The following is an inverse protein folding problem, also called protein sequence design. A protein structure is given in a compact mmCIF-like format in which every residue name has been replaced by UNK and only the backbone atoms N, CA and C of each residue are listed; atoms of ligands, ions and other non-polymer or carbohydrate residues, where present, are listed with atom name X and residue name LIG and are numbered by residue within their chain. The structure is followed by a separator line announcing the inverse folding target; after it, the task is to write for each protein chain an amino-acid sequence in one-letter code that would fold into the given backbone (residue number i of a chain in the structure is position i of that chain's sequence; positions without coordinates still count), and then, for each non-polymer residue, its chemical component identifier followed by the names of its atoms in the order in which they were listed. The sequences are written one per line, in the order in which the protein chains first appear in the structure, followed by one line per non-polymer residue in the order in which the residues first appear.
data_IF_991116985639
#
_entry.id   IF_991116985639
#
_cell.length_a   1.000
_cell.length_b   1.000
_cell.length_c   1.000
_cell.angle_alpha   90.00
_cell.angle_beta   90.00
_cell.angle_gamma   90.00
#
_symmetry.space_group_name_H-M   'P 1'
#
loop_
_entity.id
_entity.type
_entity.pdbx_description
1 polymer ?
#
# COMPACT_ATOMS: atom_id res chain seq x y z
N UNK A 1 16.70 16.18 -32.60
CA UNK A 1 17.83 15.59 -31.93
C UNK A 1 18.18 16.42 -30.93
N UNK A 2 17.33 16.74 -29.36
CA UNK A 2 16.94 15.36 -28.40
C UNK A 2 15.87 15.26 -28.01
N UNK A 3 15.15 14.42 -28.49
CA UNK A 3 14.08 13.55 -26.95
C UNK A 3 14.14 13.90 -26.18
N UNK A 4 13.07 14.89 -25.51
CA UNK A 4 13.41 14.68 -24.27
C UNK A 4 12.52 13.79 -23.36
N UNK A 5 12.92 12.55 -23.49
CA UNK A 5 13.04 11.10 -22.39
C UNK A 5 12.47 11.40 -21.11
N UNK A 6 11.19 12.11 -20.72
CA UNK A 6 10.62 12.13 -19.63
C UNK A 6 10.75 10.66 -18.73
N UNK A 7 12.36 11.41 -18.17
CA UNK A 7 12.29 10.42 -16.64
C UNK A 7 10.96 10.27 -15.63
N UNK A 8 10.13 9.36 -16.78
CA UNK A 8 9.33 8.48 -15.31
C UNK A 8 10.31 7.58 -14.67
N UNK A 9 11.03 8.22 -13.81
CA UNK A 9 11.47 7.88 -12.15
C UNK A 9 10.98 6.31 -11.98
N UNK A 10 11.15 5.18 -12.21
CA UNK A 10 10.24 3.62 -11.57
C UNK A 10 10.30 3.83 -10.14
N UNK A 11 9.63 4.59 -9.85
CA UNK A 11 8.78 4.58 -8.76
C UNK A 11 7.97 2.73 -9.03
N UNK A 12 8.06 1.90 -9.00
CA UNK A 12 7.43 1.03 -8.65
C UNK A 12 5.97 0.34 -7.64
N UNK A 13 5.14 1.05 -8.46
CA UNK A 13 3.51 1.23 -7.93
C UNK A 13 3.65 1.15 -6.43
N UNK A 14 3.05 1.90 -5.77
CA UNK A 14 3.43 1.86 -4.33
C UNK A 14 2.43 1.15 -4.00
N UNK A 15 2.69 0.06 -2.86
CA UNK A 15 1.32 -0.85 -2.20
C UNK A 15 0.82 0.22 -1.09
N UNK A 16 -0.56 0.37 -0.66
CA UNK A 16 -1.07 0.73 0.34
C UNK A 16 -1.98 0.15 0.73
N UNK A 17 -1.73 -0.78 2.14
CA UNK A 17 -2.82 -1.01 2.78
C UNK A 17 -4.29 -0.31 3.00
N UNK A 18 -5.23 -0.36 2.83
CA UNK A 18 -6.95 0.40 3.76
C UNK A 18 -7.49 -0.23 4.60
N UNK A 19 -7.16 0.10 5.46
CA UNK A 19 -8.16 -0.31 6.51
C UNK A 19 -9.82 0.09 6.37
N UNK A 20 -10.90 -0.56 6.16
CA UNK A 20 -11.99 0.10 6.04
C UNK A 20 -12.46 0.67 4.57
N UNK A 21 -12.33 0.31 3.64
CA UNK A 21 -11.96 0.38 2.39
C UNK A 21 -13.67 -0.03 1.81
N UNK A 22 -14.28 -0.44 2.16
CA UNK A 22 -15.46 -0.89 2.03
C UNK A 22 -16.88 0.15 2.62
N UNK A 23 -16.08 0.98 3.56
CA UNK A 23 -16.74 2.24 4.19
C UNK A 23 -17.44 3.23 2.83
N UNK A 24 -18.08 4.13 3.20
CA UNK A 24 -18.21 4.92 2.52
C UNK A 24 -16.92 6.84 2.44
N UNK A 25 -16.23 6.59 3.54
CA UNK A 25 -14.48 6.99 3.30
C UNK A 25 -13.94 6.27 2.28
N UNK A 26 -13.71 5.33 3.06
CA UNK A 26 -12.98 4.05 2.17
C UNK A 26 -13.31 3.83 1.30
N UNK A 27 -14.17 3.77 0.23
CA UNK A 27 -14.00 3.60 -1.05
C UNK A 27 -13.80 5.16 -2.20
N UNK A 28 -14.19 5.98 -1.39
CA UNK A 28 -13.71 7.18 -1.97
C UNK A 28 -12.24 7.36 -2.02
N UNK A 29 -11.41 7.08 -1.05
CA UNK A 29 -10.03 6.92 -0.56
C UNK A 29 -9.59 6.45 -1.67
N UNK A 30 -9.67 4.83 -1.96
CA UNK A 30 -9.82 3.97 -2.82
C UNK A 30 -9.85 4.18 -4.39
N UNK A 31 -11.05 4.63 -4.95
CA UNK A 31 -11.08 5.32 -6.19
C UNK A 31 -10.24 6.04 -6.79
N UNK A 32 -9.53 7.25 -5.60
CA UNK A 32 -8.76 7.73 -5.70
C UNK A 32 -7.17 7.62 -5.84
N UNK A 33 -6.98 6.72 -4.89
CA UNK A 33 -5.83 6.02 -4.77
C UNK A 33 -5.39 4.75 -5.69
N UNK A 34 -5.97 4.05 -6.07
CA UNK A 34 -6.48 3.34 -7.11
C UNK A 34 -5.42 3.25 -8.37
N UNK A 35 -5.68 4.51 -8.92
CA UNK A 35 -5.09 5.11 -10.40
C UNK A 35 -3.81 5.12 -10.05
N UNK A 36 -2.82 5.14 -9.71
CA UNK A 36 -1.58 5.14 -9.60
C UNK A 36 -0.99 4.36 -8.49
N UNK A 37 -1.52 3.04 -7.38
CA UNK A 37 -1.36 2.17 -6.30
C UNK A 37 -1.79 1.04 -6.37
N UNK A 38 -1.28 -0.01 -5.96
CA UNK A 38 -1.58 -1.36 -5.99
C UNK A 38 -2.49 -1.12 -4.27
N UNK A 39 -3.97 -1.24 -4.22
CA UNK A 39 -4.48 -1.33 -3.37
C UNK A 39 -4.81 -2.60 -2.97
N UNK A 40 -4.31 -2.96 -1.47
CA UNK A 40 -4.63 -3.80 -0.33
C UNK A 40 -6.05 -3.21 0.53
N UNK A 41 -7.11 -4.49 0.53
CA UNK A 41 -7.93 -3.82 1.12
C UNK A 41 -7.99 -4.75 2.53
N UNK A 42 -7.77 -4.09 3.58
CA UNK A 42 -8.57 -4.68 4.83
C UNK A 42 -9.76 -4.63 5.42
N UNK A 43 -10.84 -5.06 6.02
CA UNK A 43 -11.58 -5.04 6.86
C UNK A 43 -12.20 -6.33 7.55
N UNK A 44 -13.75 -6.25 7.84
CA UNK A 44 -14.50 -7.19 8.33
C UNK A 44 -14.74 -8.22 7.17
N UNK A 45 -15.63 -6.88 6.36
CA UNK A 45 -16.59 -7.76 5.37
C UNK A 45 -15.59 -7.08 3.86
N UNK A 46 -15.81 -8.25 2.88
CA UNK A 46 -14.89 -7.56 1.26
C UNK A 46 -13.69 -6.62 1.04
N UNK A 47 -13.14 -7.64 2.33
CA UNK A 47 -11.51 -7.42 1.87
C UNK A 47 -10.93 -8.37 1.98
N UNK A 48 -9.70 -8.42 1.05
CA UNK A 48 -8.57 -9.01 0.83
C UNK A 48 -7.78 -9.66 1.83
N UNK A 49 -7.68 -8.72 3.19
CA UNK A 49 -7.42 -8.97 4.32
C UNK A 49 -8.54 -8.65 5.58
N UNK A 50 -8.87 -10.12 6.02
CA UNK A 50 -9.77 -10.13 7.00
C UNK A 50 -8.85 -9.37 8.50
N UNK A 51 -9.25 -8.30 9.02
CA UNK A 51 -8.99 -7.81 10.19
C UNK A 51 -10.32 -7.16 10.81
N UNK A 52 -10.12 -7.77 12.49
CA UNK A 52 -10.97 -7.03 13.38
C UNK A 52 -10.40 -5.95 13.86
N UNK A 53 -10.90 -4.69 13.70
CA UNK A 53 -10.10 -3.77 14.63
C UNK A 53 -10.78 -3.32 16.14
N UNK A 54 -11.97 -4.27 16.56
CA UNK A 54 -12.16 -4.22 17.83
C UNK A 54 -10.90 -5.72 18.59
N UNK A 55 -10.47 -6.38 18.07
CA UNK A 55 -9.46 -7.11 18.27
C UNK A 55 -8.12 -6.58 18.77
N UNK A 56 -7.25 -6.42 19.19
CA UNK A 56 -5.78 -6.32 19.33
C UNK A 56 -4.68 -7.54 19.00
N UNK A 57 -5.35 -8.83 19.07
CA UNK A 57 -4.52 -9.55 18.22
C UNK A 57 -4.71 -10.32 17.04
N UNK A 58 -5.56 -9.60 16.36
CA UNK A 58 -6.13 -9.43 14.94
C UNK A 58 -5.36 -8.15 13.97
N UNK A 59 -5.33 -7.27 14.85
CA UNK A 59 -4.25 -6.32 14.32
C UNK A 59 -3.20 -6.28 14.50
N UNK A 60 -2.37 -6.84 15.94
CA UNK A 60 -0.89 -7.28 15.98
C UNK A 60 -1.16 -8.96 14.76
N UNK A 61 -1.16 -9.42 14.57
CA UNK A 61 -1.63 -10.55 12.86
C UNK A 61 -0.98 -9.75 11.97
N UNK A 62 -2.24 -8.78 11.68
CA UNK A 62 -2.33 -8.34 10.08
C UNK A 62 -1.27 -7.11 10.27
N UNK A 63 -0.61 -6.57 11.02
CA UNK A 63 0.27 -6.18 10.64
C UNK A 63 1.82 -6.95 10.93
N UNK A 64 2.11 -8.01 11.52
CA UNK A 64 2.83 -8.89 11.33
C UNK A 64 3.04 -9.77 10.45
N UNK A 65 1.80 -10.12 9.30
CA UNK A 65 1.47 -10.50 8.12
C UNK A 65 2.41 -9.35 7.47
N UNK A 66 1.56 -7.68 7.65
CA UNK A 66 2.03 -7.37 6.69
C UNK A 66 3.62 -6.66 6.78
N UNK A 67 4.23 -6.34 7.90
CA UNK A 67 5.62 -6.07 7.70
C UNK A 67 6.88 -7.26 7.29
N UNK A 68 5.98 -8.47 7.33
CA UNK A 68 6.43 -9.68 7.19
C UNK A 68 6.80 -9.20 5.32
N UNK A 69 5.64 -9.17 4.66
CA UNK A 69 5.67 -8.68 3.34
C UNK A 69 6.06 -7.57 2.67
N UNK A 70 6.31 -6.91 3.73
CA UNK A 70 6.62 -5.46 3.15
C UNK A 70 8.52 -6.15 3.36
N UNK A 71 9.03 -6.45 4.39
CA UNK A 71 10.80 -6.79 4.21
C UNK A 71 10.68 -7.95 3.19
N UNK A 72 9.56 -8.69 2.84
CA UNK A 72 10.49 -9.76 1.47
C UNK A 72 10.44 -9.26 0.30
N UNK A 73 9.24 -7.90 0.15
CA UNK A 73 9.04 -7.45 -0.67
C UNK A 73 10.07 -5.71 -1.17
N UNK A 74 11.08 -5.66 -0.24
CA UNK A 74 12.12 -4.34 -0.68
C UNK A 74 13.11 -5.26 -1.79
N UNK A 75 13.35 -4.17 -2.60
CA UNK A 75 14.45 -3.67 -3.60
C UNK A 75 14.95 -2.51 -3.24
N UNK A 76 16.23 -2.37 -2.45
CA UNK A 76 17.23 -1.20 -2.64
C UNK A 76 17.28 -0.03 -3.32
N UNK A 77 17.45 0.86 -2.60
CA UNK A 77 18.24 1.81 -2.90
C UNK A 77 17.64 3.13 -2.08
N UNK A 78 18.31 3.33 -0.64
CA UNK A 78 18.16 4.54 -0.26
C UNK A 78 19.00 5.63 -0.72
N UNK A 79 19.02 5.75 -1.82
CA UNK A 79 20.24 7.01 -1.97
C UNK A 79 20.15 8.09 -0.87
N UNK A 80 21.09 8.11 -0.04
CA UNK A 80 21.62 9.22 0.34
C UNK A 80 22.01 10.32 -0.75
N UNK A 81 21.15 11.34 -1.06
CA UNK A 81 21.86 12.10 -1.88
C UNK A 81 22.62 12.82 -0.45
N UNK A 82 24.08 12.50 -0.58
CA UNK A 82 25.22 13.50 0.35
C UNK A 82 25.24 13.91 -1.09
N UNK A 83 25.09 15.48 -0.89
CA UNK A 83 25.68 16.22 -1.98
C UNK A 83 27.27 17.29 -1.64
#
# INVERSE_FOLDING_TARGET
MLCRKSLKRGYRSMKILVIGASGTIGSAVVKELKANHDIIYAGRSGSDVSVDITSIDSIKQMYKKWVKWMLLSAPQEVRILDR
#
